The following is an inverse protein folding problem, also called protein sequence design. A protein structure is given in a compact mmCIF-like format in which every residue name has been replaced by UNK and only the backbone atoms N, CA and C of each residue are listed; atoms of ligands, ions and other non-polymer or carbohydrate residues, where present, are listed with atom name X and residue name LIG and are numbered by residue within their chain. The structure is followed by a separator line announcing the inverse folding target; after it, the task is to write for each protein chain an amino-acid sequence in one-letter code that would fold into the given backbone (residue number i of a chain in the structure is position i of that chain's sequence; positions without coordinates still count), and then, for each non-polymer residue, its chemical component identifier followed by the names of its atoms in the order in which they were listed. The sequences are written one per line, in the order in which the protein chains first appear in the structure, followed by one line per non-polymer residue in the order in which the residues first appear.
data_IF_083641136079
#
_entry.id   IF_083641136079
#
_cell.length_a   1.000
_cell.length_b   1.000
_cell.length_c   1.000
_cell.angle_alpha   90.00
_cell.angle_beta   90.00
_cell.angle_gamma   90.00
#
_symmetry.space_group_name_H-M   'P 1'
#
loop_
_entity.id
_entity.type
_entity.pdbx_description
1 polymer ?
#
# COMPACT_ATOMS: atom_id res chain seq x y z
N UNK A 1 58.12 23.68 72.41
CA UNK A 1 56.71 23.64 73.46
C UNK A 1 55.81 22.21 72.75
N UNK A 2 55.15 21.92 73.52
CA UNK A 2 54.45 20.24 73.99
C UNK A 2 53.35 19.78 72.96
N UNK A 3 54.07 18.07 72.73
CA UNK A 3 53.48 17.71 72.25
C UNK A 3 52.01 17.27 72.75
N UNK A 4 51.10 16.90 72.35
CA UNK A 4 49.45 16.43 72.93
C UNK A 4 48.64 16.18 71.66
N UNK A 5 48.42 15.16 70.70
CA UNK A 5 47.45 13.90 71.01
C UNK A 5 45.79 13.86 71.33
N UNK A 6 45.45 13.35 70.55
CA UNK A 6 44.39 12.28 70.71
C UNK A 6 42.38 12.66 70.29
N UNK A 7 42.18 11.75 69.47
CA UNK A 7 40.97 10.49 69.07
C UNK A 7 39.60 11.39 68.63
N UNK A 8 38.88 10.94 67.44
CA UNK A 8 39.00 9.56 67.42
C UNK A 8 37.43 9.23 67.76
N UNK A 9 36.27 9.03 67.11
CA UNK A 9 35.08 9.10 67.35
C UNK A 9 34.96 7.90 66.56
N UNK A 10 33.83 6.67 66.92
CA UNK A 10 33.47 5.34 66.57
C UNK A 10 32.30 4.90 67.30
N UNK A 11 31.12 4.67 66.98
CA UNK A 11 30.34 3.83 66.58
C UNK A 11 29.18 3.81 68.35
N UNK A 12 27.53 4.07 68.22
CA UNK A 12 26.99 2.68 68.29
C UNK A 12 26.00 2.49 67.11
N UNK A 13 26.00 1.71 66.20
CA UNK A 13 25.98 0.12 66.27
C UNK A 13 24.59 0.09 66.42
N UNK A 14 23.53 -0.23 65.96
CA UNK A 14 22.74 -1.85 66.07
C UNK A 14 21.91 -2.41 64.76
N UNK A 15 22.67 -3.78 64.60
CA UNK A 15 22.82 -4.54 63.40
C UNK A 15 21.41 -5.76 63.21
N UNK A 16 21.38 -6.75 62.45
CA UNK A 16 20.03 -6.97 61.83
C UNK A 16 19.36 -7.86 62.28
N UNK A 17 18.10 -8.26 61.85
CA UNK A 17 17.41 -10.14 61.46
C UNK A 17 17.84 -10.35 60.03
N UNK A 18 18.73 -11.31 60.21
CA UNK A 18 18.77 -12.68 58.93
C UNK A 18 17.33 -13.21 59.23
N UNK A 19 17.12 -13.47 58.36
CA UNK A 19 17.42 -15.17 57.69
C UNK A 19 16.18 -15.77 56.90
N UNK A 20 16.01 -15.73 55.77
CA UNK A 20 15.64 -16.49 54.62
C UNK A 20 15.72 -15.93 53.70
N UNK A 21 16.31 -16.48 52.20
CA UNK A 21 16.17 -17.85 51.20
C UNK A 21 15.51 -17.80 50.52
N UNK A 22 16.44 -18.16 49.06
CA UNK A 22 15.80 -18.68 47.75
C UNK A 22 14.90 -17.79 46.92
N UNK A 23 15.93 -17.24 46.08
CA UNK A 23 16.03 -16.97 44.46
C UNK A 23 15.21 -15.67 44.23
N UNK A 24 15.30 -15.20 42.82
CA UNK A 24 15.10 -14.20 41.77
C UNK A 24 14.59 -15.55 40.92
N UNK A 25 13.19 -15.23 41.13
CA UNK A 25 12.23 -15.67 39.32
C UNK A 25 11.03 -15.73 39.95
N UNK A 26 10.17 -15.42 38.80
CA UNK A 26 9.10 -15.35 38.20
C UNK A 26 8.44 -13.73 38.51
N UNK A 27 8.10 -12.97 37.66
CA UNK A 27 7.52 -13.47 36.34
C UNK A 27 6.01 -12.11 36.28
N UNK A 28 6.73 -11.13 36.22
CA UNK A 28 6.02 -10.20 35.82
C UNK A 28 5.09 -10.65 34.47
N UNK A 29 4.60 -11.75 34.06
CA UNK A 29 3.93 -11.59 33.01
C UNK A 29 2.84 -10.82 32.53
N UNK A 30 3.15 -9.47 32.48
CA UNK A 30 2.58 -8.95 31.68
C UNK A 30 2.30 -9.46 30.03
N UNK A 31 1.40 -10.41 30.17
CA UNK A 31 1.05 -11.26 28.55
C UNK A 31 1.00 -9.90 27.65
N UNK A 32 1.82 -9.71 27.09
CA UNK A 32 1.81 -8.53 26.34
C UNK A 32 0.86 -9.89 25.19
N UNK A 33 -0.17 -8.67 24.49
CA UNK A 33 -1.15 -8.79 23.43
C UNK A 33 -0.59 -8.82 22.46
N UNK A 34 0.69 -9.69 22.35
CA UNK A 34 1.53 -10.11 20.73
C UNK A 34 0.77 -10.98 20.51
N UNK A 35 -0.42 -11.69 20.37
CA UNK A 35 -0.95 -12.62 19.84
C UNK A 35 -1.88 -12.16 17.97
N UNK A 36 -0.77 -11.46 17.24
CA UNK A 36 -1.04 -11.03 16.10
C UNK A 36 -0.80 -9.59 16.27
N UNK A 37 0.27 -9.12 15.79
CA UNK A 37 0.56 -7.99 15.23
C UNK A 37 0.52 -8.20 13.59
N UNK A 38 -0.27 -7.87 12.88
CA UNK A 38 0.16 -7.79 11.58
C UNK A 38 1.58 -8.03 11.14
N UNK A 39 2.08 -8.89 10.39
CA UNK A 39 3.71 -8.67 9.80
C UNK A 39 3.46 -7.40 9.59
N UNK A 40 2.71 -6.57 8.56
CA UNK A 40 3.15 -5.06 8.24
C UNK A 40 3.64 -4.38 8.92
N UNK A 41 2.65 -4.32 10.04
CA UNK A 41 3.22 -3.74 10.99
C UNK A 41 4.05 -4.04 12.06
N UNK A 42 4.95 -4.81 11.84
CA UNK A 42 5.90 -5.35 12.46
C UNK A 42 7.02 -5.01 11.93
N UNK A 43 7.33 -4.72 10.46
CA UNK A 43 8.36 -4.45 9.23
C UNK A 43 7.82 -3.00 9.26
N UNK A 44 6.61 -2.26 9.29
CA UNK A 44 6.60 -0.96 9.07
C UNK A 44 7.82 -0.18 10.56
N UNK A 45 7.97 -1.09 11.77
CA UNK A 45 8.73 -0.54 12.86
C UNK A 45 10.17 -0.83 12.69
N UNK A 46 10.26 -2.04 12.06
CA UNK A 46 11.80 -2.25 11.99
C UNK A 46 12.22 -1.33 11.10
N UNK A 47 11.62 -0.80 10.01
CA UNK A 47 11.70 0.45 8.92
C UNK A 47 12.36 1.78 10.16
N UNK A 48 11.20 2.32 10.91
CA UNK A 48 11.79 3.14 11.95
C UNK A 48 12.78 3.07 13.28
N UNK A 49 13.52 1.97 13.16
CA UNK A 49 14.12 1.44 13.73
C UNK A 49 15.43 1.23 13.25
N UNK A 50 17.07 1.13 13.78
CA UNK A 50 18.13 0.68 13.12
C UNK A 50 18.36 -1.01 13.32
N UNK A 51 17.43 -1.32 14.38
CA UNK A 51 17.42 -3.24 14.67
C UNK A 51 17.77 -4.15 13.70
N UNK A 52 18.91 -4.73 13.28
CA UNK A 52 19.41 -5.54 12.36
C UNK A 52 19.61 -4.91 10.82
N UNK A 53 19.72 -3.75 10.99
CA UNK A 53 19.68 -3.27 9.32
C UNK A 53 21.26 -3.33 9.37
N UNK A 54 21.93 -4.10 7.94
CA UNK A 54 22.28 -5.07 7.01
C UNK A 54 22.69 -3.87 6.50
N UNK A 55 22.03 -2.95 5.82
CA UNK A 55 22.51 -1.98 4.72
C UNK A 55 22.28 -0.23 5.34
N UNK A 56 22.91 0.09 4.27
CA UNK A 56 22.19 2.10 4.63
C UNK A 56 22.07 2.97 3.40
N UNK A 57 21.09 3.66 3.00
CA UNK A 57 21.17 4.33 2.05
C UNK A 57 21.49 5.63 2.20
N UNK A 58 22.54 6.08 1.81
CA UNK A 58 22.59 8.02 1.72
C UNK A 58 21.89 8.60 0.39
N UNK A 59 21.06 10.08 0.99
CA UNK A 59 19.94 10.37 -0.10
C UNK A 59 20.30 11.54 0.07
N UNK A 60 19.99 12.56 -0.29
CA UNK A 60 20.28 14.05 0.00
C UNK A 60 20.54 14.30 1.41
N UNK A 61 21.60 14.23 1.42
CA UNK A 61 22.46 13.86 3.26
C UNK A 61 21.63 13.64 4.33
N UNK A 62 20.39 12.88 4.12
CA UNK A 62 19.88 11.94 5.07
C UNK A 62 20.42 10.14 4.83
N UNK A 63 20.68 9.63 6.12
CA UNK A 63 21.04 8.10 5.96
C UNK A 63 19.77 7.33 6.51
N UNK A 64 19.12 6.34 5.61
CA UNK A 64 18.35 5.54 5.65
C UNK A 64 19.43 3.94 6.10
N UNK A 65 18.94 3.64 7.30
CA UNK A 65 19.09 2.23 7.96
C UNK A 65 18.21 1.24 7.00
N UNK A 66 18.49 -0.05 6.35
CA UNK A 66 17.55 -0.72 6.31
C UNK A 66 17.95 -2.40 6.04
N UNK A 67 17.13 -2.86 5.44
CA UNK A 67 17.73 -4.51 5.49
C UNK A 67 17.46 -4.87 4.05
N UNK A 68 18.49 -5.68 4.09
CA UNK A 68 18.60 -6.32 2.56
C UNK A 68 17.89 -7.33 2.25
N UNK A 69 17.32 -8.33 3.30
CA UNK A 69 16.06 -9.56 2.87
C UNK A 69 14.82 -8.63 2.70
N UNK A 70 14.44 -7.23 2.89
CA UNK A 70 13.53 -6.93 2.75
C UNK A 70 13.55 -5.62 1.56
N UNK A 71 14.75 -4.86 1.16
CA UNK A 71 14.92 -4.27 0.11
C UNK A 71 15.00 -4.98 -1.31
N UNK A 72 16.33 -5.75 -1.18
CA UNK A 72 16.65 -6.87 -2.37
C UNK A 72 15.68 -7.62 -2.96
N UNK A 73 14.80 -8.16 -1.84
CA UNK A 73 13.42 -8.91 -2.60
C UNK A 73 12.20 -8.69 -2.95
N UNK A 74 12.79 -6.69 -3.14
CA UNK A 74 11.24 -6.31 -3.72
C UNK A 74 12.06 -5.50 -4.49
N UNK A 75 13.37 -5.36 -5.51
CA UNK A 75 13.61 -4.54 -6.18
C UNK A 75 15.52 -5.01 -6.91
N UNK A 76 14.92 -5.68 -8.15
CA UNK A 76 16.12 -6.47 -8.96
C UNK A 76 17.70 -5.42 -8.89
N UNK A 77 17.34 -4.34 -8.59
CA UNK A 77 18.76 -3.21 -9.16
C UNK A 77 19.37 -3.24 -7.28
N UNK A 78 18.42 -3.14 -6.16
CA UNK A 78 19.37 -3.67 -4.89
C UNK A 78 20.01 -4.76 -4.67
N UNK A 79 18.86 -6.23 -5.41
CA UNK A 79 19.83 -7.66 -5.38
C UNK A 79 21.04 -7.62 -6.10
N UNK A 80 21.10 -6.82 -7.73
CA UNK A 80 22.12 -7.04 -8.00
C UNK A 80 23.51 -6.15 -7.09
N UNK A 81 22.95 -4.64 -7.05
CA UNK A 81 23.90 -4.05 -6.04
C UNK A 81 24.35 -4.45 -4.63
N UNK A 82 24.06 -5.51 -3.94
CA UNK A 82 24.45 -6.38 -2.65
C UNK A 82 24.96 -7.73 -3.24
N UNK A 83 24.40 -8.06 -4.67
CA UNK A 83 24.90 -9.45 -4.87
C UNK A 83 26.18 -9.54 -5.42
N UNK A 84 26.79 -8.55 -6.12
CA UNK A 84 27.83 -8.81 -6.87
C UNK A 84 29.32 -8.39 -6.84
N UNK A 85 30.08 -7.61 -7.04
CA UNK A 85 31.32 -7.56 -6.81
C UNK A 85 31.28 -6.08 -6.81
N UNK A 86 30.26 -5.50 -6.81
CA UNK A 86 30.21 -3.65 -6.62
C UNK A 86 31.04 -3.72 -5.02
N UNK A 87 31.21 -2.12 -5.68
CA UNK A 87 31.79 -1.67 -3.86
C UNK A 87 30.35 -1.31 -2.85
N UNK A 88 29.63 -1.30 -3.25
CA UNK A 88 27.86 -1.64 -2.48
C UNK A 88 27.99 -2.84 -1.40
N UNK A 89 28.54 -4.06 -2.70
CA UNK A 89 28.27 -5.50 -2.03
C UNK A 89 29.32 -5.36 -0.84
N UNK A 90 30.14 -4.69 -0.49
CA UNK A 90 31.50 -4.72 0.21
C UNK A 90 31.30 -3.34 1.09
N UNK A 91 30.49 -2.44 0.90
CA UNK A 91 31.11 -1.33 2.05
C UNK A 91 29.47 -1.29 2.45
N UNK A 92 27.79 -1.75 2.19
CA UNK A 92 26.66 -1.80 2.62
C UNK A 92 26.31 -0.69 2.35
N UNK A 93 26.70 0.23 1.86
CA UNK A 93 26.30 1.48 1.64
C UNK A 93 26.32 2.04 -0.13
N UNK A 94 24.56 1.89 -0.34
CA UNK A 94 24.63 2.85 -1.49
C UNK A 94 24.13 4.50 -1.25
N UNK A 95 24.38 5.09 -2.27
CA UNK A 95 24.70 6.88 -2.42
C UNK A 95 23.89 6.95 -3.97
N UNK A 96 22.89 7.38 -3.81
CA UNK A 96 22.35 8.00 -4.80
C UNK A 96 22.12 9.34 -4.60
N UNK A 97 23.13 10.00 -5.18
CA UNK A 97 22.62 11.67 -4.92
C UNK A 97 21.74 12.21 -5.61
N UNK A 98 21.14 11.91 -6.91
CA UNK A 98 20.08 12.99 -7.60
C UNK A 98 19.10 12.66 -7.38
N UNK A 99 19.07 11.35 -6.24
CA UNK A 99 17.01 10.96 -5.87
C UNK A 99 16.93 12.31 -4.76
N UNK A 100 15.34 12.67 -4.52
CA UNK A 100 14.95 13.26 -3.82
C UNK A 100 14.65 12.35 -2.11
N UNK A 101 14.95 12.76 -1.52
CA UNK A 101 15.19 11.80 0.20
C UNK A 101 13.14 11.73 0.57
N UNK A 102 12.60 12.52 0.14
CA UNK A 102 11.57 12.29 0.76
C UNK A 102 10.73 11.19 -0.69
N UNK A 103 10.97 11.59 -1.36
CA UNK A 103 10.34 10.55 -2.41
C UNK A 103 10.95 8.98 -2.55
N UNK A 104 12.44 9.21 -1.77
CA UNK A 104 12.97 7.89 -1.08
C UNK A 104 12.57 7.09 0.14
N UNK A 105 11.86 8.08 1.44
CA UNK A 105 11.09 7.69 2.45
C UNK A 105 9.88 6.96 1.90
N UNK A 106 9.52 7.45 0.67
CA UNK A 106 7.96 7.11 0.76
C UNK A 106 8.23 5.77 0.06
N UNK A 107 9.35 5.48 -0.86
CA UNK A 107 9.41 3.92 -1.38
C UNK A 107 10.13 3.41 -0.32
N UNK A 108 10.83 3.64 0.50
CA UNK A 108 11.31 2.64 1.32
C UNK A 108 9.76 2.77 2.50
N UNK A 109 9.31 3.37 2.46
CA UNK A 109 7.74 2.86 3.38
C UNK A 109 7.08 1.92 2.36
N UNK A 110 6.84 1.93 1.53
CA UNK A 110 5.97 1.13 0.68
C UNK A 110 7.06 -0.72 0.58
N UNK A 111 8.67 -0.13 0.71
CA UNK A 111 8.68 -1.73 0.54
C UNK A 111 8.49 -2.50 1.97
N UNK A 112 8.44 -1.70 3.15
CA UNK A 112 8.11 -2.27 4.34
C UNK A 112 6.42 -2.58 4.15
N UNK A 113 5.67 -2.29 3.73
CA UNK A 113 4.33 -1.83 4.42
C UNK A 113 3.38 -2.19 3.19
N UNK A 114 3.46 -2.09 2.20
CA UNK A 114 2.92 -2.71 0.64
C UNK A 114 2.28 -1.38 0.34
N UNK A 115 2.57 0.07 1.43
CA UNK A 115 1.89 1.27 0.68
C UNK A 115 2.51 2.42 1.02
N UNK A 116 1.97 3.32 1.23
CA UNK A 116 3.25 5.11 1.38
C UNK A 116 2.40 6.12 1.42
N UNK A 117 2.40 6.81 2.52
CA UNK A 117 1.48 7.59 2.98
C UNK A 117 1.68 8.98 2.67
N UNK A 118 0.76 9.36 1.58
CA UNK A 118 0.46 10.96 0.75
C UNK A 118 0.77 12.33 1.46
N UNK A 119 1.67 11.87 2.86
CA UNK A 119 1.74 13.32 3.62
C UNK A 119 0.69 13.17 4.74
N UNK A 120 -0.24 12.23 5.05
CA UNK A 120 -1.00 11.80 6.13
C UNK A 120 0.08 11.78 7.39
N UNK A 121 -0.48 12.59 8.75
CA UNK A 121 0.30 11.97 9.67
C UNK A 121 0.00 11.15 10.53
N UNK A 122 -0.94 10.49 9.63
CA UNK A 122 -1.79 8.90 9.99
C UNK A 122 -0.56 7.79 9.35
N UNK A 123 0.03 6.98 9.93
CA UNK A 123 0.54 6.04 9.20
C UNK A 123 -0.32 4.96 8.91
N UNK A 124 -0.45 5.13 7.11
CA UNK A 124 -1.29 3.87 6.42
C UNK A 124 -0.41 2.63 7.00
N UNK A 125 -0.47 2.29 8.55
CA UNK A 125 -0.31 0.41 8.48
C UNK A 125 -0.99 -0.87 7.68
N UNK A 126 -2.12 -0.11 6.98
CA UNK A 126 -2.68 -1.69 5.94
C UNK A 126 -2.22 -1.65 4.36
N UNK A 127 -1.10 -2.47 4.49
CA UNK A 127 -0.82 -2.79 2.89
C UNK A 127 -2.00 -2.40 1.59
N UNK A 128 -1.53 -1.47 0.49
CA UNK A 128 -2.77 -1.73 -0.61
C UNK A 128 -3.13 -2.68 -1.45
N UNK A 129 -3.88 -2.69 -1.55
CA UNK A 129 -5.00 -3.98 -2.43
C UNK A 129 -3.69 -4.96 -3.61
N UNK A 130 -3.23 -3.28 -4.23
CA UNK A 130 -1.53 -3.78 -5.39
C UNK A 130 -1.06 -4.76 -4.84
N UNK A 131 -0.74 -4.26 -3.15
CA UNK A 131 0.56 -5.10 -2.79
C UNK A 131 0.27 -6.70 -2.18
N UNK A 132 -0.85 -7.17 -2.87
CA UNK A 132 -1.41 -8.27 -2.57
C UNK A 132 -1.99 -8.88 -4.12
N UNK A 133 -1.16 -8.14 -5.10
CA UNK A 133 -1.70 -8.42 -6.64
C UNK A 133 -0.21 -9.87 -6.58
N UNK A 134 -0.59 -10.71 -7.91
CA UNK A 134 0.34 -11.52 -8.26
C UNK A 134 1.14 -10.90 -9.41
N UNK A 135 2.29 -11.03 -9.76
CA UNK A 135 3.19 -10.31 -10.89
C UNK A 135 2.44 -10.56 -11.97
N UNK A 136 1.73 -11.52 -12.41
CA UNK A 136 1.15 -11.70 -14.11
C UNK A 136 0.18 -10.40 -13.59
N UNK A 137 -1.06 -10.34 -12.77
CA UNK A 137 -1.74 -9.29 -12.59
C UNK A 137 -1.08 -8.09 -12.88
N UNK A 138 0.28 -7.51 -12.14
CA UNK A 138 0.39 -6.62 -12.26
C UNK A 138 1.47 -6.18 -13.74
N UNK A 139 1.63 -7.16 -14.10
CA UNK A 139 2.16 -6.86 -15.59
C UNK A 139 1.59 -6.52 -16.56
N UNK A 140 0.28 -7.14 -16.64
CA UNK A 140 -1.18 -7.20 -17.07
C UNK A 140 -1.34 -5.58 -16.99
N UNK A 141 -1.57 -5.12 -15.76
CA UNK A 141 -2.34 -4.02 -15.19
C UNK A 141 -1.17 -2.62 -16.01
N UNK A 142 0.17 -2.84 -15.73
CA UNK A 142 0.91 -1.76 -16.11
C UNK A 142 0.67 -1.58 -17.28
N UNK A 143 0.76 -3.00 -18.43
CA UNK A 143 0.62 -2.76 -19.64
C UNK A 143 -0.70 -1.76 -20.40
N UNK A 144 -1.78 -1.95 -19.41
CA UNK A 144 -2.99 -0.68 -19.80
C UNK A 144 -3.10 0.70 -19.15
N UNK A 145 -3.75 1.58 -19.86
CA UNK A 145 -4.12 2.66 -19.15
C UNK A 145 -4.96 2.77 -17.58
N UNK A 146 -4.83 3.43 -16.70
CA UNK A 146 -5.73 3.44 -15.68
C UNK A 146 -7.27 3.94 -15.99
N UNK A 147 -8.32 3.58 -15.50
CA UNK A 147 -9.63 3.87 -15.81
C UNK A 147 -10.07 3.95 -16.98
N UNK A 148 -9.52 3.02 -17.64
CA UNK A 148 -10.23 2.86 -19.08
C UNK A 148 -11.09 1.55 -18.76
N UNK A 149 -12.03 0.89 -18.40
CA UNK A 149 -12.91 0.11 -18.61
C UNK A 149 -13.03 -0.95 -19.70
N UNK A 150 -11.79 -1.50 -19.91
CA UNK A 150 -11.70 -2.59 -21.24
C UNK A 150 -13.34 -3.08 -21.22
N UNK A 151 -14.02 -3.22 -22.16
CA UNK A 151 -15.36 -4.21 -22.46
C UNK A 151 -14.74 -5.85 -22.66
N UNK A 152 -13.97 -6.37 -21.57
CA UNK A 152 -13.50 -7.31 -22.51
C UNK A 152 -15.19 -8.28 -22.63
N UNK A 153 -15.08 -8.79 -23.86
CA UNK A 153 -15.88 -9.41 -24.90
C UNK A 153 -15.52 -10.63 -24.76
N UNK A 154 -14.98 -11.43 -22.97
CA UNK A 154 -15.14 -12.59 -22.82
C UNK A 154 -16.32 -12.66 -21.76
N UNK A 155 -17.24 -12.13 -21.44
CA UNK A 155 -18.12 -12.57 -20.51
C UNK A 155 -19.44 -12.76 -21.40
N UNK A 156 -19.35 -12.69 -22.99
CA UNK A 156 -20.41 -13.08 -23.31
C UNK A 156 -21.12 -14.49 -24.24
N UNK A 157 -20.39 -15.54 -23.40
CA UNK A 157 -20.74 -17.03 -23.90
C UNK A 157 -21.43 -17.50 -22.92
N UNK A 158 -21.48 -16.96 -21.64
CA UNK A 158 -22.22 -17.64 -20.47
C UNK A 158 -23.30 -18.06 -20.25
N UNK A 159 -24.43 -16.67 -20.67
CA UNK A 159 -25.69 -16.46 -20.34
C UNK A 159 -26.74 -16.49 -22.14
N UNK A 160 -26.62 -17.97 -22.60
CA UNK A 160 -27.11 -17.98 -24.15
C UNK A 160 -27.48 -19.29 -24.22
N UNK A 161 -27.85 -20.40 -23.12
CA UNK A 161 -28.92 -21.98 -23.72
C UNK A 161 -29.28 -22.17 -22.30
N UNK A 162 -30.20 -21.18 -22.47
CA UNK A 162 -31.70 -21.85 -22.26
C UNK A 162 -32.86 -22.02 -23.42
N UNK A 163 -33.09 -23.21 -23.58
CA UNK A 163 -34.66 -23.46 -24.49
C UNK A 163 -34.40 -23.40 -25.92
N UNK A 164 -34.43 -24.47 -26.37
CA UNK A 164 -35.14 -25.25 -27.90
C UNK A 164 -34.20 -25.68 -28.49
N UNK A 165 -34.23 -26.98 -28.12
CA UNK A 165 -35.39 -27.77 -28.94
C UNK A 165 -34.71 -28.73 -30.47
N UNK A 166 -33.99 -29.91 -30.20
CA UNK A 166 -34.78 -30.63 -31.36
C UNK A 166 -33.63 -31.98 -31.70
N UNK A 167 -34.34 -33.03 -31.65
CA UNK A 167 -33.60 -34.35 -31.42
C UNK A 167 -33.34 -34.36 -33.06
N UNK A 168 -32.14 -35.45 -33.16
CA UNK A 168 -31.48 -35.61 -33.65
C UNK A 168 -30.40 -37.22 -33.38
N UNK A 169 -31.17 -38.67 -33.23
CA UNK A 169 -30.24 -39.51 -32.80
C UNK A 169 -29.24 -39.95 -34.51
N UNK A 170 -28.44 -40.19 -33.93
CA UNK A 170 -27.01 -40.32 -34.61
C UNK A 170 -25.98 -41.70 -33.99
N UNK A 171 -26.08 -43.05 -34.48
CA UNK A 171 -25.50 -44.10 -33.59
C UNK A 171 -24.02 -43.71 -33.99
N UNK A 172 -22.75 -43.63 -33.94
CA UNK A 172 -21.68 -44.46 -34.24
C UNK A 172 -20.35 -45.35 -33.47
N UNK A 173 -20.34 -46.14 -33.55
CA UNK A 173 -19.76 -47.31 -33.32
C UNK A 173 -18.63 -46.71 -33.10
N UNK A 174 -17.55 -47.60 -31.94
CA UNK A 174 -16.20 -46.95 -31.58
C UNK A 174 -15.55 -48.43 -31.71
N UNK A 175 -14.97 -48.43 -32.62
CA UNK A 175 -14.23 -50.03 -33.08
C UNK A 175 -12.95 -49.64 -32.11
N UNK A 176 -12.33 -50.86 -31.35
CA UNK A 176 -11.77 -51.41 -29.73
C UNK A 176 -10.14 -51.03 -30.66
N UNK A 177 -9.05 -50.81 -30.35
CA UNK A 177 -8.05 -50.94 -31.07
C UNK A 177 -7.37 -52.09 -29.76
N UNK A 178 -6.89 -52.90 -30.23
CA UNK A 178 -6.14 -54.01 -29.04
C UNK A 178 -4.39 -53.79 -29.30
N UNK A 179 -3.67 -52.66 -28.65
CA UNK A 179 -2.73 -53.04 -28.34
C UNK A 179 -1.95 -52.54 -27.41
N UNK A 180 -1.93 -52.82 -25.80
CA UNK A 180 -0.64 -52.54 -25.10
C UNK A 180 -0.85 -53.66 -23.96
N UNK A 181 0.76 -53.98 -23.97
CA UNK A 181 1.25 -55.17 -23.25
C UNK A 181 0.95 -54.78 -21.67
N UNK A 182 0.65 -56.38 -21.50
CA UNK A 182 0.91 -56.90 -20.03
C UNK A 182 1.98 -57.16 -19.96
N UNK A 183 3.17 -57.35 -19.22
CA UNK A 183 3.01 -57.51 -17.35
C UNK A 183 4.18 -57.16 -16.48
N UNK A 184 4.49 -57.21 -15.41
CA UNK A 184 3.69 -57.44 -14.42
C UNK A 184 4.37 -56.50 -13.04
N UNK A 185 3.42 -57.27 -11.58
CA UNK A 185 4.21 -57.15 -10.02
C UNK A 185 5.00 -56.36 -9.48
N UNK A 186 3.59 -55.36 -8.61
CA UNK A 186 3.96 -55.07 -7.07
C UNK A 186 5.19 -55.17 -6.42
N UNK A 187 5.49 -54.08 -5.22
CA UNK A 187 4.49 -53.58 -4.32
C UNK A 187 4.71 -52.67 -3.45
N UNK A 188 3.44 -52.17 -2.40
CA UNK A 188 3.75 -51.09 -1.51
C UNK A 188 3.86 -49.71 -1.32
N UNK A 189 2.79 -48.92 -1.04
CA UNK A 189 2.99 -48.30 0.41
C UNK A 189 1.46 -47.59 0.97
N UNK A 190 2.40 -47.75 2.26
CA UNK A 190 0.59 -47.82 2.81
C UNK A 190 1.31 -46.49 3.79
N UNK A 191 0.00 -44.98 3.59
CA UNK A 191 -0.10 -43.95 4.50
C UNK A 191 -1.14 -43.05 3.86
N UNK A 192 -2.29 -43.44 3.53
CA UNK A 192 -3.44 -42.98 3.24
C UNK A 192 -4.05 -42.53 4.57
N UNK A 193 -4.18 -41.50 5.37
CA UNK A 193 -4.88 -40.92 5.97
C UNK A 193 -6.46 -40.30 5.68
N UNK A 194 -7.43 -40.43 5.81
CA UNK A 194 -8.90 -39.70 5.57
C UNK A 194 -8.94 -39.23 6.45
N UNK A 195 -10.19 -38.32 5.99
CA UNK A 195 -10.32 -36.87 6.70
C UNK A 195 -11.60 -37.25 7.86
N UNK A 196 -11.45 -36.86 9.25
CA UNK A 196 -12.26 -37.52 10.11
C UNK A 196 -13.66 -36.45 10.36
N UNK A 197 -14.42 -37.33 10.06
CA UNK A 197 -16.06 -37.17 10.16
C UNK A 197 -16.26 -37.09 11.63
N UNK A 198 -16.64 -36.46 12.44
CA UNK A 198 -17.03 -36.09 13.45
C UNK A 198 -16.89 -34.68 14.46
N UNK A 199 -17.30 -33.61 14.37
CA UNK A 199 -18.09 -32.97 14.82
C UNK A 199 -19.23 -31.95 14.28
N UNK A 200 -20.83 -32.50 14.87
CA UNK A 200 -22.16 -31.88 15.18
C UNK A 200 -21.51 -30.81 15.03
N UNK A 201 -22.37 -29.66 13.98
CA UNK A 201 -22.89 -28.54 14.61
C UNK A 201 -23.75 -28.63 15.71
N UNK A 202 -24.39 -27.38 16.23
CA UNK A 202 -25.32 -27.14 16.42
C UNK A 202 -25.33 -25.41 17.13
N UNK A 203 -26.72 -24.96 16.02
CA UNK A 203 -27.67 -23.81 16.07
C UNK A 203 -27.30 -22.67 16.79
N UNK A 204 -27.51 -21.62 15.91
CA UNK A 204 -28.13 -20.29 15.83
C UNK A 204 -29.63 -19.72 16.98
N UNK A 205 -29.54 -19.14 17.90
CA UNK A 205 -30.38 -18.52 18.74
C UNK A 205 -30.40 -16.82 19.19
N UNK A 206 -31.02 -16.58 18.70
CA UNK A 206 -31.16 -15.05 19.10
C UNK A 206 -31.29 -14.89 20.69
N UNK A 207 -30.67 -13.61 21.07
CA UNK A 207 -31.65 -13.17 22.06
C UNK A 207 -30.93 -11.65 22.44
N UNK A 208 -32.45 -10.50 22.67
CA UNK A 208 -32.60 -9.69 22.50
C UNK A 208 -32.80 -8.40 24.06
N UNK A 209 -32.47 -7.73 24.36
CA UNK A 209 -32.95 -6.73 25.44
C UNK A 209 -32.50 -7.04 26.79
N UNK A 210 -31.85 -6.33 28.21
CA UNK A 210 -31.83 -4.56 28.02
C UNK A 210 -31.57 -4.30 29.29
N UNK A 211 -31.21 -2.87 29.45
CA UNK A 211 -31.49 -2.20 30.94
C UNK A 211 -30.51 -2.46 32.21
N UNK A 212 -29.51 -1.24 31.82
CA UNK A 212 -29.82 -0.19 33.29
C UNK A 212 -29.45 -0.63 34.32
N UNK A 213 -28.63 0.46 35.18
CA UNK A 213 -28.84 1.65 35.83
C UNK A 213 -27.92 2.37 35.98
N UNK A 214 -27.81 3.48 36.06
CA UNK A 214 -26.16 4.27 36.10
C UNK A 214 -26.43 4.54 38.12
N UNK A 215 -25.35 5.38 38.68
CA UNK A 215 -24.96 6.56 39.36
C UNK A 215 -23.77 6.70 40.19
N UNK A 216 -22.41 7.47 40.06
CA UNK A 216 -22.52 8.79 40.15
C UNK A 216 -21.79 8.69 41.42
N UNK A 217 -20.56 9.18 41.79
CA UNK A 217 -19.84 10.85 41.94
C UNK A 217 -18.48 11.07 41.61
N UNK A 218 -17.90 12.00 40.97
CA UNK A 218 -17.29 13.05 41.32
C UNK A 218 -16.31 12.86 42.00
N UNK A 219 -15.00 13.68 41.28
CA UNK A 219 -14.07 14.71 42.38
C UNK A 219 -12.95 15.36 40.95
N UNK A 220 -13.33 16.38 40.53
CA UNK A 220 -13.30 17.48 39.67
C UNK A 220 -10.99 17.41 39.98
N UNK A 221 -10.51 18.05 38.76
CA UNK A 221 -10.23 18.94 38.56
C UNK A 221 -9.38 19.78 37.52
N UNK A 222 -9.61 20.29 36.79
CA UNK A 222 -9.16 21.06 35.62
C UNK A 222 -7.99 21.47 35.31
N UNK A 223 -7.31 21.23 34.22
CA UNK A 223 -6.82 22.10 33.19
C UNK A 223 -5.85 21.34 31.92
N UNK A 224 -7.46 21.35 31.12
CA UNK A 224 -6.66 22.18 29.31
C UNK A 224 -5.65 22.20 28.83
N UNK A 225 -5.34 21.06 28.13
CA UNK A 225 -5.09 21.03 26.26
C UNK A 225 -6.02 21.03 25.69
N UNK A 226 -6.36 21.20 24.79
CA UNK A 226 -7.61 21.60 23.70
C UNK A 226 -6.73 20.66 22.26
N UNK A 227 -7.18 19.21 22.42
CA UNK A 227 -6.64 18.19 21.48
C UNK A 227 -7.92 18.30 20.56
N UNK A 228 -7.75 18.94 19.47
CA UNK A 228 -9.55 18.82 18.42
C UNK A 228 -8.95 17.65 17.63
N UNK A 229 -9.88 15.99 18.30
CA UNK A 229 -9.86 14.96 17.93
C UNK A 229 -11.15 15.49 16.52
N UNK A 230 -11.01 15.78 15.46
CA UNK A 230 -12.14 16.01 14.71
C UNK A 230 -12.33 14.78 14.46
N UNK A 231 -13.21 13.83 15.50
CA UNK A 231 -14.02 13.11 15.81
C UNK A 231 -14.87 12.95 14.24
N UNK A 232 -15.06 12.42 13.18
CA UNK A 232 -16.61 12.41 12.77
C UNK A 232 -17.92 12.56 13.41
N UNK A 233 -18.11 12.87 13.57
CA UNK A 233 -19.72 13.43 14.24
C UNK A 233 -20.57 12.66 12.96
N UNK A 234 -20.85 11.75 13.42
CA UNK A 234 -22.14 11.05 12.73
C UNK A 234 -23.11 11.55 13.66
N UNK A 235 -24.27 12.60 13.23
CA UNK A 235 -25.56 13.53 14.13
C UNK A 235 -26.61 12.29 13.73
N UNK A 236 -27.05 11.66 14.83
CA UNK A 236 -28.21 11.20 15.01
C UNK A 236 -29.22 11.85 14.78
N UNK A 237 -29.52 12.27 13.68
CA UNK A 237 -30.76 13.48 14.21
C UNK A 237 -31.14 13.47 12.26
N UNK A 238 -32.44 12.65 12.40
CA UNK A 238 -33.01 12.67 11.19
C UNK A 238 -32.45 12.22 9.86
N UNK A 239 -32.68 10.81 9.86
CA UNK A 239 -32.40 9.88 8.65
C UNK A 239 -33.09 10.24 7.78
N UNK A 240 -32.62 11.42 6.53
CA UNK A 240 -33.30 11.41 5.28
C UNK A 240 -32.12 10.99 4.61
N UNK A 241 -32.42 9.61 4.08
CA UNK A 241 -31.40 8.86 3.01
C UNK A 241 -30.33 9.94 2.27
N UNK A 242 -29.29 9.98 2.07
CA UNK A 242 -29.12 10.80 1.47
C UNK A 242 -29.26 10.04 -0.17
N UNK A 243 -29.26 11.15 -1.09
CA UNK A 243 -29.27 10.18 -2.65
C UNK A 243 -27.91 10.19 -2.86
N UNK A 244 -27.83 9.07 -3.87
CA UNK A 244 -26.80 8.36 -4.11
C UNK A 244 -25.25 9.74 -4.95
N UNK A 245 -26.43 10.46 -5.45
CA UNK A 245 -25.56 11.66 -5.93
C UNK A 245 -24.95 12.70 -5.19
N UNK A 246 -25.68 12.72 -3.51
CA UNK A 246 -25.21 13.42 -2.21
C UNK A 246 -24.09 12.94 -1.87
N UNK A 247 -23.87 11.53 -1.84
CA UNK A 247 -22.78 10.97 -1.48
C UNK A 247 -21.66 10.87 -2.17
N UNK A 248 -22.00 10.85 -3.34
CA UNK A 248 -21.02 11.04 -4.42
C UNK A 248 -20.33 12.90 -4.62
N UNK A 249 -21.17 13.19 -4.72
CA UNK A 249 -20.43 15.23 -4.20
C UNK A 249 -19.98 15.73 -2.92
N UNK A 250 -20.43 14.80 -1.54
CA UNK A 250 -19.41 14.90 -0.55
C UNK A 250 -18.39 14.01 -0.57
N UNK A 251 -18.26 13.02 -1.00
CA UNK A 251 -16.94 11.94 -0.62
C UNK A 251 -16.12 12.82 -2.02
N UNK A 252 -16.40 12.91 -3.20
CA UNK A 252 -15.64 14.25 -3.86
C UNK A 252 -14.98 15.19 -3.49
N UNK A 253 -15.94 16.14 -2.36
CA UNK A 253 -15.39 16.96 -1.80
C UNK A 253 -14.17 16.81 -0.79
N UNK A 254 -14.36 16.16 0.01
CA UNK A 254 -13.27 15.41 0.66
C UNK A 254 -12.14 15.09 0.43
N UNK A 255 -12.45 14.25 -0.27
CA UNK A 255 -11.23 13.52 -1.23
C UNK A 255 -10.18 14.76 -2.15
N UNK A 256 -10.92 16.25 -2.47
CA UNK A 256 -10.53 17.16 -2.99
C UNK A 256 -9.48 18.08 -1.76
N UNK A 257 -10.18 17.84 -1.22
CA UNK A 257 -9.92 18.75 0.48
C UNK A 257 -8.39 17.86 0.81
N UNK A 258 -8.31 16.64 0.79
CA UNK A 258 -7.47 15.77 0.90
C UNK A 258 -6.02 15.80 0.38
N UNK A 259 -6.54 15.89 -1.24
CA UNK A 259 -5.64 16.09 -1.76
C UNK A 259 -4.64 17.10 -2.32
N UNK A 260 -5.38 18.47 -1.74
CA UNK A 260 -5.05 19.92 -1.96
C UNK A 260 -3.32 19.75 -1.03
N UNK A 261 -3.92 18.95 0.29
CA UNK A 261 -3.34 19.04 1.62
C UNK A 261 -2.03 18.34 1.68
N UNK A 262 -2.16 17.26 0.35
CA UNK A 262 -0.91 16.27 0.41
C UNK A 262 -0.15 16.45 -0.41
N UNK A 263 0.01 17.45 -1.59
CA UNK A 263 1.27 17.25 -2.34
C UNK A 263 0.44 16.41 -3.49
N UNK A 264 -0.81 16.27 -3.67
CA UNK A 264 -0.78 15.02 -4.54
C UNK A 264 -0.35 14.56 -5.93
N UNK A 265 0.33 15.73 -6.73
CA UNK A 265 0.50 14.87 -8.05
C UNK A 265 1.92 15.09 -8.65
N UNK A 266 2.86 15.79 -7.53
CA UNK A 266 4.12 15.46 -7.73
C UNK A 266 4.75 14.16 -7.46
N UNK A 267 4.14 14.09 -5.78
CA UNK A 267 4.70 12.89 -5.26
C UNK A 267 4.36 11.49 -5.67
N UNK A 268 3.57 11.30 -6.33
CA UNK A 268 3.25 9.96 -6.75
C UNK A 268 3.72 9.89 -8.26
N UNK A 269 3.88 10.94 -8.95
CA UNK A 269 4.77 10.95 -10.49
C UNK A 269 6.03 10.73 -9.81
N UNK A 270 6.90 11.46 -9.04
CA UNK A 270 8.04 11.01 -8.62
C UNK A 270 8.24 9.36 -8.16
N UNK A 271 7.27 9.06 -7.15
CA UNK A 271 7.86 7.91 -6.76
C UNK A 271 7.45 6.77 -7.97
N UNK A 272 6.23 7.26 -9.02
CA UNK A 272 6.25 6.21 -10.07
C UNK A 272 7.34 6.51 -10.92
N UNK A 273 8.67 7.15 -10.71
CA UNK A 273 9.74 7.06 -11.75
C UNK A 273 11.11 6.45 -11.28
N UNK A 274 10.56 6.61 -9.71
CA UNK A 274 11.52 6.28 -8.40
C UNK A 274 11.65 4.48 -8.84
N UNK A 275 10.67 4.05 -8.79
CA UNK A 275 9.92 2.70 -8.74
C UNK A 275 10.00 1.95 -10.21
N UNK A 276 10.30 2.58 -11.42
CA UNK A 276 10.79 1.96 -12.40
C UNK A 276 12.47 2.01 -12.72
N UNK A 277 13.03 3.25 -11.45
CA UNK A 277 14.69 3.59 -11.71
C UNK A 277 14.71 2.30 -11.06
N UNK A 278 13.89 1.93 -10.12
CA UNK A 278 14.73 0.66 -8.94
C UNK A 278 14.43 -0.75 -8.95
N UNK A 279 13.27 -0.83 -10.24
CA UNK A 279 12.44 -1.96 -10.93
C UNK A 279 11.86 -2.57 -9.50
N UNK A 280 10.45 -1.63 -8.74
CA UNK A 280 9.59 -1.85 -8.29
C UNK A 280 8.28 -1.80 -9.10
N UNK A 281 8.11 -3.13 -9.39
CA UNK A 281 7.06 -2.80 -10.29
C UNK A 281 5.51 -2.87 -9.32
N UNK A 282 5.64 -3.06 -8.56
CA UNK A 282 3.91 -3.20 -7.66
C UNK A 282 3.71 -1.80 -7.16
N UNK A 283 4.98 -0.90 -6.67
CA UNK A 283 4.94 0.68 -6.20
C UNK A 283 4.58 1.12 -7.34
N UNK A 284 5.47 1.22 -8.85
CA UNK A 284 4.89 1.63 -9.64
C UNK A 284 3.61 1.41 -10.40
N UNK A 285 3.23 0.41 -10.08
CA UNK A 285 1.52 0.53 -10.56
C UNK A 285 0.82 1.22 -9.14
N UNK A 286 0.94 0.86 -7.94
CA UNK A 286 0.55 1.65 -7.12
C UNK A 286 0.63 3.45 -7.19
N UNK A 287 1.52 3.84 -7.82
CA UNK A 287 1.59 4.97 -8.07
C UNK A 287 1.27 5.97 -9.08
N UNK A 288 1.14 5.07 -9.67
CA UNK A 288 0.70 5.35 -11.08
C UNK A 288 -1.13 5.56 -11.12
N UNK A 289 -1.28 5.04 -10.12
CA UNK A 289 -2.99 4.40 -10.03
C UNK A 289 -3.05 5.77 -9.07
N UNK A 290 -2.22 5.97 -8.29
CA UNK A 290 -2.45 7.24 -7.16
C UNK A 290 -2.62 9.07 -8.00
N UNK A 291 -1.20 8.79 -8.95
CA UNK A 291 -1.77 9.73 -9.79
C UNK A 291 -2.87 10.03 -10.30
N UNK A 292 -2.94 8.83 -11.09
CA UNK A 292 -4.71 8.90 -11.99
C UNK A 292 -5.84 9.39 -11.54
N UNK A 293 -5.64 9.31 -9.97
CA UNK A 293 -6.99 9.22 -8.72
C UNK A 293 -6.70 10.79 -8.45
N UNK A 294 -5.92 11.03 -7.98
CA UNK A 294 -5.48 12.34 -7.56
C UNK A 294 -5.78 13.83 -9.08
N UNK A 295 -5.03 13.25 -10.07
CA UNK A 295 -5.40 13.83 -11.52
C UNK A 295 -6.64 14.04 -11.80
N UNK A 296 -7.79 12.82 -11.57
CA UNK A 296 -9.11 12.95 -12.02
C UNK A 296 -9.84 13.84 -10.91
N UNK A 297 -9.17 14.22 -10.03
CA UNK A 297 -10.31 14.83 -8.78
C UNK A 297 -9.75 16.24 -9.07
N UNK A 298 -8.69 16.70 -9.03
CA UNK A 298 -8.12 18.23 -8.91
C UNK A 298 -7.22 18.78 -10.17
N UNK A 299 -7.10 18.02 -11.22
CA UNK A 299 -6.52 18.75 -12.28
C UNK A 299 -7.03 20.18 -12.74
N UNK A 300 -7.88 20.19 -12.48
CA UNK A 300 -9.07 21.28 -13.48
C UNK A 300 -8.38 22.67 -12.24
N UNK A 301 -8.40 22.39 -11.20
CA UNK A 301 -8.44 23.70 -9.52
C UNK A 301 -6.54 23.88 -9.46
N UNK A 302 -6.13 23.01 -9.91
CA UNK A 302 -4.26 22.50 -9.44
C UNK A 302 -4.00 23.57 -10.37
N UNK A 303 -3.85 25.10 -9.81
CA UNK A 303 -2.80 26.08 -10.78
C UNK A 303 -1.63 25.29 -11.21
N UNK A 304 -0.76 24.43 -10.48
CA UNK A 304 0.48 23.66 -11.09
C UNK A 304 0.32 22.30 -11.81
N UNK A 305 -0.83 22.04 -12.47
CA UNK A 305 -1.32 21.28 -13.27
C UNK A 305 -0.13 20.93 -14.78
N UNK A 306 -0.01 22.30 -15.28
CA UNK A 306 1.07 22.26 -16.73
C UNK A 306 2.84 22.18 -16.05
N UNK A 307 2.98 22.21 -14.43
CA UNK A 307 4.04 21.90 -14.76
C UNK A 307 4.34 20.48 -14.06
N UNK A 308 2.97 19.67 -13.60
CA UNK A 308 2.86 18.66 -13.25
C UNK A 308 3.35 17.61 -14.75
N UNK A 309 2.06 18.27 -15.83
CA UNK A 309 2.72 17.78 -16.88
C UNK A 309 4.30 17.82 -17.62
N UNK A 310 4.33 19.03 -17.37
CA UNK A 310 6.19 19.29 -17.80
C UNK A 310 6.75 18.14 -17.16
N UNK A 311 6.80 18.20 -15.63
CA UNK A 311 7.58 17.50 -15.28
C UNK A 311 7.51 15.78 -15.55
N UNK A 312 6.15 15.50 -15.96
CA UNK A 312 5.97 14.56 -16.61
C UNK A 312 6.71 13.82 -17.74
N UNK A 313 6.34 15.11 -18.58
CA UNK A 313 7.30 14.41 -19.89
C UNK A 313 8.65 14.70 -19.94
N UNK A 314 9.29 15.47 -18.72
CA UNK A 314 10.59 15.30 -18.87
C UNK A 314 11.31 14.04 -17.76
N UNK A 315 10.15 13.32 -16.90
CA UNK A 315 11.28 12.09 -16.70
C UNK A 315 10.85 10.38 -16.69
N UNK A 316 9.70 10.28 -17.90
CA UNK A 316 9.41 9.18 -18.54
C UNK A 316 9.50 9.45 -20.08
N UNK A 317 9.64 8.13 -20.49
CA UNK A 317 10.46 8.10 -21.69
C UNK A 317 9.20 8.50 -22.61
N UNK A 318 8.66 8.53 -24.11
CA UNK A 318 8.04 8.53 -25.21
C UNK A 318 7.45 6.66 -24.81
N UNK A 319 7.99 5.82 -24.49
CA UNK A 319 7.41 4.66 -24.23
C UNK A 319 6.80 4.20 -23.08
N UNK A 320 6.24 5.03 -22.35
CA UNK A 320 5.82 5.22 -21.44
C UNK A 320 4.03 5.51 -21.44
N UNK A 321 3.39 4.74 -22.38
CA UNK A 321 2.46 5.41 -23.04
C UNK A 321 1.06 5.16 -21.64
N UNK A 322 1.59 4.59 -20.80
CA UNK A 322 0.65 4.04 -19.65
C UNK A 322 0.30 5.28 -18.75
N UNK A 323 1.19 6.01 -18.46
CA UNK A 323 1.88 7.29 -17.64
C UNK A 323 1.03 8.42 -18.41
N UNK A 324 1.76 8.90 -19.88
CA UNK A 324 1.28 9.56 -20.59
C UNK A 324 0.40 9.53 -20.82
N UNK A 325 -0.84 8.40 -21.40
CA UNK A 325 -2.09 8.62 -21.86
C UNK A 325 -3.35 9.63 -20.44
N UNK A 326 -2.91 9.43 -19.18
CA UNK A 326 -3.49 9.64 -18.15
C UNK A 326 -4.19 11.41 -18.21
N UNK A 327 -2.44 12.02 -18.98
CA UNK A 327 -3.13 13.87 -18.93
C UNK A 327 -3.30 14.08 -20.59
N UNK A 328 -3.16 13.59 -21.51
CA UNK A 328 -3.10 13.28 -22.58
C UNK A 328 -5.34 13.27 -22.64
N UNK A 329 -5.70 11.93 -21.76
CA UNK A 329 -7.08 11.97 -21.62
C UNK A 329 -7.67 12.90 -21.24
N UNK A 330 -7.30 13.35 -19.77
CA UNK A 330 -7.60 14.35 -19.31
C UNK A 330 -8.00 16.01 -19.73
N UNK A 331 -6.90 16.06 -20.43
CA UNK A 331 -6.71 17.92 -21.36
C UNK A 331 -7.57 17.74 -22.48
N UNK A 332 -7.58 16.42 -23.65
CA UNK A 332 -8.37 16.04 -24.89
C UNK A 332 -9.75 16.15 -23.94
N UNK A 333 -10.44 15.31 -23.30
CA UNK A 333 -11.80 15.63 -23.15
C UNK A 333 -12.36 17.63 -22.80
N UNK A 334 -11.42 18.02 -22.70
CA UNK A 334 -11.87 19.78 -22.22
C UNK A 334 -11.04 20.22 -22.85
N UNK A 335 -10.57 20.39 -23.67
CA UNK A 335 -8.93 21.35 -24.49
C UNK A 335 -9.89 22.02 -25.43
N UNK A 336 -11.63 21.36 -25.63
CA UNK A 336 -11.92 23.02 -26.21
C UNK A 336 -12.66 24.25 -26.04
N UNK A 337 -12.35 24.22 -24.80
CA UNK A 337 -12.81 25.22 -23.40
C UNK A 337 -11.53 25.88 -23.55
N UNK A 338 -11.72 27.46 -23.92
CA UNK A 338 -10.87 28.58 -23.96
C UNK A 338 -9.97 28.46 -22.47
N UNK A 339 -10.43 28.45 -21.12
CA UNK A 339 -9.61 28.62 -20.02
C UNK A 339 -8.41 27.34 -20.25
N UNK A 340 -9.00 26.15 -20.62
CA UNK A 340 -7.99 24.63 -20.44
C UNK A 340 -6.74 24.72 -21.26
N UNK A 341 -7.49 25.38 -22.52
CA UNK A 341 -6.10 25.78 -23.69
C UNK A 341 -5.44 26.68 -23.37
N UNK A 342 -6.02 28.27 -22.58
CA UNK A 342 -5.51 28.61 -22.44
C UNK A 342 -4.04 28.72 -21.15
N UNK A 343 -4.88 27.46 -20.15
CA UNK A 343 -3.88 26.88 -18.82
C UNK A 343 -2.99 26.11 -19.73
N UNK A 344 -3.15 25.80 -20.52
CA UNK A 344 -2.51 24.23 -20.95
C UNK A 344 -1.36 24.48 -22.32
N UNK A 345 -1.19 25.71 -22.56
CA UNK A 345 -1.11 25.98 -24.00
C UNK A 345 0.93 26.67 -23.45
N UNK A 346 1.16 26.39 -22.51
CA UNK A 346 3.33 26.32 -23.24
C UNK A 346 3.37 25.17 -22.64
N UNK A 347 2.84 24.33 -22.12
CA UNK A 347 2.90 22.87 -21.82
C UNK A 347 2.69 22.61 -23.24
N UNK A 348 2.01 22.36 -23.68
CA UNK A 348 1.71 21.76 -25.00
C UNK A 348 3.07 22.38 -26.54
N UNK A 349 3.06 24.05 -26.09
CA UNK A 349 4.09 24.00 -26.78
C UNK A 349 5.69 23.39 -26.85
N UNK A 350 5.72 23.12 -25.44
CA UNK A 350 6.98 22.69 -25.41
C UNK A 350 7.14 21.06 -25.45
N UNK A 351 6.05 20.78 -25.27
CA UNK A 351 5.91 18.68 -25.26
C UNK A 351 5.00 18.80 -26.57
N UNK A 352 5.55 18.40 -27.76
CA UNK A 352 4.49 18.39 -29.01
C UNK A 352 4.42 17.30 -29.16
N UNK A 353 5.21 16.35 -28.20
CA UNK A 353 4.55 14.38 -28.21
C UNK A 353 2.93 14.52 -27.34
N UNK A 354 3.26 15.35 -26.21
CA UNK A 354 1.87 15.81 -25.62
C UNK A 354 0.97 16.45 -26.25
N UNK A 355 1.15 17.13 -27.24
CA UNK A 355 0.44 18.10 -28.15
C UNK A 355 -0.64 17.25 -29.18
N UNK A 356 0.44 15.91 -29.32
CA UNK A 356 -0.15 15.41 -30.58
C UNK A 356 -1.04 13.88 -29.89
N UNK A 357 -0.38 13.61 -28.33
CA UNK A 357 -1.38 12.54 -27.55
C UNK A 357 -2.96 13.22 -27.66
N UNK A 358 -2.78 14.48 -27.36
CA UNK A 358 -3.98 15.35 -26.96
C UNK A 358 -5.13 15.45 -28.01
N UNK A 359 -4.26 15.49 -29.54
CA UNK A 359 -4.89 15.73 -30.79
C UNK A 359 -5.68 14.41 -31.21
N UNK A 360 -4.70 13.20 -31.07
CA UNK A 360 -5.15 11.79 -31.03
C UNK A 360 -6.52 11.29 -30.34
N UNK A 361 -6.26 11.82 -28.56
CA UNK A 361 -7.45 11.35 -28.01
C UNK A 361 -8.73 11.85 -28.42
N UNK A 362 -8.95 13.07 -28.84
CA UNK A 362 -10.08 13.94 -29.24
C UNK A 362 -10.61 13.26 -30.64
N UNK A 363 -9.72 13.25 -31.60
CA UNK A 363 -10.18 12.58 -33.09
C UNK A 363 -10.53 10.59 -32.66
N UNK A 364 -10.07 10.38 -31.56
CA UNK A 364 -10.93 8.76 -31.47
C UNK A 364 -12.00 9.00 -30.58
N UNK A 365 -11.89 10.15 -29.58
CA UNK A 365 -13.15 10.76 -28.77
C UNK A 365 -14.39 10.11 -30.14
N UNK A 366 -14.30 11.50 -30.77
CA UNK A 366 -15.13 12.04 -31.87
C UNK A 366 -15.45 11.01 -32.94
N UNK A 367 -15.00 9.82 -33.06
CA UNK A 367 -15.34 8.56 -34.10
C UNK A 367 -16.44 7.83 -33.54
N UNK A 368 -16.80 8.20 -32.43
CA UNK A 368 -17.82 7.07 -31.69
C UNK A 368 -19.50 7.70 -31.48
N UNK A 369 -19.40 8.53 -32.70
CA UNK A 369 -20.67 9.25 -32.70
C UNK A 369 -21.24 9.72 -34.02
#
# INVERSE_FOLDING_TARGET
MAATRRRGARAEETRPPSSTGFDYRDGDDTVEDLRSIPVYKSLSTLRLSSKFSDMTIRCGGREFKAHRAIVCTQSSFFEVAFSGEFKEAASQVIDPPEDDPDVLDRFLEFLYTGTYSQGTRYPINTPSTVAMMSTEAIQKSLKRPPGVICQDKTSEYAESQTASGDEEEAEEEFEEDPDFPQDPEDPEDPEYWPPNRDRKEPNEEYNEFGGDDASVEKDDNEDKYQVQNEQLEFNHGSSAVKSTEEIIRERKRVLRKLAKERNDLFMPLRIYVMADKYDVPLLRLLARDRFYRAAELLWEDAECFPDVVDELYRLTPETDTAMREIVCRLVGNRVNESPIRDKMRAVMREHGDFTVGVMEYMLHFNKNW
#
